data_IF_812565349345
#
_entry.id   IF_812565349345
#
_cell.length_a   1.000
_cell.length_b   1.000
_cell.length_c   1.000
_cell.angle_alpha   90.00
_cell.angle_beta   90.00
_cell.angle_gamma   90.00
#
_symmetry.space_group_name_H-M   'P 1'
#
loop_
_entity.id
_entity.type
_entity.pdbx_description
1 polymer ?
#
# COMPACT_ATOMS: atom_id res chain seq x y z
N UNK A 1 -2.93 -3.66 -11.07
CA UNK A 1 -1.84 -3.63 -11.97
C UNK A 1 -1.74 -2.55 -13.33
N UNK A 2 -0.80 -1.87 -13.72
CA UNK A 2 -0.61 -0.98 -14.59
C UNK A 2 -1.47 -1.59 -15.40
N UNK A 3 -2.63 -1.13 -16.18
CA UNK A 3 -3.40 -1.06 -16.98
C UNK A 3 -2.54 -1.62 -18.62
N UNK A 4 -2.22 -2.64 -19.06
CA UNK A 4 -1.52 -2.68 -19.73
C UNK A 4 -2.98 -2.43 -21.42
N UNK A 5 -2.84 -1.42 -21.68
CA UNK A 5 -4.06 -1.28 -22.82
C UNK A 5 -3.80 -1.96 -24.16
N UNK A 6 -3.01 -2.95 -24.71
CA UNK A 6 -3.19 -3.54 -25.40
C UNK A 6 -3.87 -5.17 -25.27
N UNK A 7 -4.22 -5.27 -26.24
CA UNK A 7 -5.54 -7.03 -25.83
C UNK A 7 -4.72 -7.66 -27.07
N UNK A 8 -3.42 -7.54 -26.67
CA UNK A 8 -2.47 -9.20 -28.06
C UNK A 8 -2.25 -10.21 -26.78
N UNK A 9 -1.92 -11.01 -27.54
CA UNK A 9 -1.73 -12.59 -26.49
C UNK A 9 -0.52 -12.16 -26.03
N UNK A 10 0.35 -12.05 -26.21
CA UNK A 10 1.82 -11.37 -25.65
C UNK A 10 1.48 -10.84 -24.08
N UNK A 11 0.80 -9.78 -23.99
CA UNK A 11 0.16 -9.03 -22.84
C UNK A 11 -0.83 -9.37 -22.13
N UNK A 12 -1.63 -10.10 -22.69
CA UNK A 12 -2.55 -11.23 -21.87
C UNK A 12 -1.96 -12.22 -20.82
N UNK A 13 -1.00 -13.14 -21.66
CA UNK A 13 0.26 -14.33 -20.89
C UNK A 13 0.58 -13.30 -19.64
N UNK A 14 1.33 -12.31 -19.84
CA UNK A 14 2.14 -11.26 -18.82
C UNK A 14 1.04 -11.09 -17.96
N UNK A 15 -0.42 -10.79 -18.17
CA UNK A 15 -1.45 -10.53 -17.26
C UNK A 15 -1.49 -11.50 -16.23
N UNK A 16 -1.88 -12.66 -17.29
CA UNK A 16 -2.05 -13.97 -16.19
C UNK A 16 -0.86 -14.43 -15.26
N UNK A 17 0.32 -14.21 -16.02
CA UNK A 17 1.73 -14.55 -14.80
C UNK A 17 1.74 -13.80 -13.72
N UNK A 18 1.01 -12.11 -13.91
CA UNK A 18 1.17 -11.44 -12.60
C UNK A 18 0.08 -12.17 -11.81
N UNK A 19 -0.77 -12.11 -11.64
CA UNK A 19 -2.25 -13.15 -11.53
C UNK A 19 -1.81 -14.45 -10.48
N UNK A 20 -0.70 -15.29 -11.34
CA UNK A 20 -0.27 -16.13 -10.92
C UNK A 20 0.74 -16.10 -9.88
N UNK A 21 1.51 -15.55 -9.92
CA UNK A 21 2.48 -14.76 -8.84
C UNK A 21 1.90 -14.55 -8.15
N UNK A 22 0.96 -13.34 -8.03
CA UNK A 22 0.26 -12.84 -7.01
C UNK A 22 -0.49 -14.27 -5.83
N UNK A 23 -1.20 -15.21 -6.37
CA UNK A 23 -2.01 -16.57 -5.96
C UNK A 23 -1.29 -17.29 -5.01
N UNK A 24 -0.18 -17.26 -5.63
CA UNK A 24 0.27 -18.36 -5.00
C UNK A 24 1.58 -18.03 -3.68
N UNK A 25 1.73 -16.96 -3.97
CA UNK A 25 2.68 -16.24 -2.56
C UNK A 25 4.39 -16.73 -3.45
N UNK A 26 4.60 -16.32 -4.21
CA UNK A 26 5.50 -16.52 -5.35
C UNK A 26 6.15 -14.87 -5.21
N UNK A 27 7.41 -14.98 -4.67
CA UNK A 27 8.36 -13.61 -4.47
C UNK A 27 8.10 -13.13 -5.97
N UNK A 28 7.64 -11.77 -5.77
CA UNK A 28 8.08 -11.22 -7.54
C UNK A 28 9.54 -10.57 -7.73
N UNK A 29 9.99 -10.43 -6.62
CA UNK A 29 11.53 -10.02 -6.44
C UNK A 29 12.72 -11.26 -6.84
N UNK A 30 11.99 -12.40 -6.67
CA UNK A 30 13.02 -13.56 -6.66
C UNK A 30 13.53 -13.84 -8.73
N UNK A 31 14.18 -14.49 -8.94
CA UNK A 31 14.95 -14.42 -10.31
C UNK A 31 13.89 -16.33 -10.56
N UNK A 32 13.14 -16.12 -11.83
CA UNK A 32 12.70 -17.35 -12.30
C UNK A 32 13.30 -17.57 -13.97
N UNK A 33 13.82 -19.30 -14.41
CA UNK A 33 13.94 -19.35 -15.60
C UNK A 33 12.93 -19.17 -16.46
N UNK A 34 13.38 -18.63 -17.79
CA UNK A 34 12.22 -18.85 -18.85
C UNK A 34 11.28 -19.50 -19.08
N UNK A 35 11.53 -21.64 -18.48
CA UNK A 35 11.10 -22.40 -18.68
C UNK A 35 9.82 -22.39 -17.71
N UNK A 36 10.46 -21.95 -16.32
CA UNK A 36 9.67 -21.61 -14.84
C UNK A 36 8.42 -20.72 -15.24
N UNK A 37 8.97 -19.67 -16.14
CA UNK A 37 7.81 -18.56 -16.58
C UNK A 37 7.00 -19.07 -16.85
N UNK A 38 6.87 -20.58 -18.13
CA UNK A 38 6.52 -21.27 -19.06
C UNK A 38 5.52 -21.87 -18.35
N UNK A 39 5.87 -22.92 -16.99
CA UNK A 39 4.80 -23.41 -16.42
C UNK A 39 4.71 -22.65 -15.52
N UNK A 40 4.25 -21.49 -15.38
CA UNK A 40 3.07 -20.66 -14.57
C UNK A 40 2.20 -20.54 -15.08
N UNK A 41 2.01 -20.12 -16.83
CA UNK A 41 1.25 -19.34 -17.88
C UNK A 41 1.08 -20.94 -19.04
N UNK A 42 0.71 -22.36 -18.62
CA UNK A 42 0.72 -23.00 -19.13
C UNK A 42 -0.39 -23.00 -20.51
N UNK A 43 -0.16 -23.62 -21.68
CA UNK A 43 -0.95 -22.87 -22.80
C UNK A 43 -2.78 -23.63 -22.38
N UNK A 44 -2.92 -24.57 -21.83
CA UNK A 44 -4.05 -25.30 -21.20
C UNK A 44 -4.48 -24.37 -20.30
N UNK A 45 -3.95 -23.52 -19.79
CA UNK A 45 -5.11 -22.22 -18.85
C UNK A 45 -4.55 -20.65 -20.03
N UNK A 46 -3.97 -20.93 -20.49
CA UNK A 46 -3.50 -19.43 -21.55
C UNK A 46 -4.78 -18.85 -22.05
N UNK A 47 -5.79 -19.45 -22.60
CA UNK A 47 -7.03 -18.74 -23.49
C UNK A 47 -6.62 -18.99 -24.96
N UNK A 48 -4.95 -19.47 -25.44
CA UNK A 48 -4.93 -19.97 -26.45
C UNK A 48 -5.11 -20.53 -27.62
N UNK A 49 -5.91 -21.24 -28.78
CA UNK A 49 -6.42 -22.25 -28.69
C UNK A 49 -5.00 -23.02 -29.56
N UNK A 50 -4.30 -22.60 -30.42
CA UNK A 50 -3.28 -23.20 -31.17
C UNK A 50 -1.88 -22.86 -30.78
N UNK A 51 -1.33 -24.35 -30.47
CA UNK A 51 0.41 -24.19 -29.97
C UNK A 51 1.47 -23.35 -30.66
N UNK A 52 1.34 -22.94 -31.74
CA UNK A 52 2.51 -21.74 -32.69
C UNK A 52 1.83 -20.24 -32.10
N UNK A 53 0.28 -20.41 -31.73
CA UNK A 53 0.36 -18.89 -31.70
C UNK A 53 0.18 -18.85 -30.15
N UNK A 54 0.46 -19.48 -29.15
CA UNK A 54 1.08 -19.45 -28.02
C UNK A 54 2.63 -19.45 -27.69
N UNK A 55 3.29 -19.79 -28.59
CA UNK A 55 4.71 -20.30 -28.45
C UNK A 55 5.05 -18.82 -29.19
N UNK A 56 4.77 -18.39 -30.03
CA UNK A 56 4.58 -17.02 -30.69
C UNK A 56 4.56 -15.72 -29.43
N UNK A 57 3.68 -16.00 -28.91
CA UNK A 57 3.28 -14.98 -28.00
C UNK A 57 4.14 -14.86 -27.05
N UNK A 58 4.40 -16.18 -26.18
CA UNK A 58 5.39 -16.80 -25.66
C UNK A 58 6.62 -15.72 -25.84
N UNK A 59 7.38 -15.97 -27.11
CA UNK A 59 8.05 -14.77 -27.70
C UNK A 59 8.53 -13.74 -27.88
N UNK A 60 6.95 -13.14 -28.20
CA UNK A 60 6.64 -11.91 -28.37
C UNK A 60 6.78 -10.94 -26.78
N UNK A 61 6.65 -11.60 -25.68
CA UNK A 61 6.06 -11.83 -24.41
C UNK A 61 7.64 -10.90 -23.88
N UNK A 62 8.79 -11.99 -24.34
CA UNK A 62 9.85 -11.70 -23.33
C UNK A 62 10.68 -11.09 -24.71
N UNK A 63 10.44 -10.47 -25.56
CA UNK A 63 11.04 -9.57 -26.52
C UNK A 63 10.93 -8.26 -26.13
N UNK A 64 11.42 -7.06 -26.84
CA UNK A 64 10.83 -5.43 -26.83
C UNK A 64 10.21 -4.77 -27.57
N UNK A 65 9.80 -6.34 -28.57
CA UNK A 65 8.99 -5.69 -29.64
C UNK A 65 7.57 -4.79 -29.06
N UNK A 66 7.36 -3.71 -29.93
CA UNK A 66 6.36 -2.26 -29.48
C UNK A 66 6.75 -2.05 -27.80
N UNK A 67 7.81 -1.61 -27.64
CA UNK A 67 8.54 -1.43 -26.51
C UNK A 67 8.12 -1.97 -24.88
N UNK A 68 8.25 -3.68 -25.14
CA UNK A 68 7.67 -4.42 -24.21
C UNK A 68 9.11 -4.50 -23.24
N UNK A 69 9.09 -3.81 -22.04
CA UNK A 69 10.34 -4.73 -20.93
C UNK A 69 9.32 -5.15 -19.99
N UNK A 70 9.19 -6.37 -20.03
CA UNK A 70 8.11 -6.87 -18.99
C UNK A 70 8.99 -7.44 -17.81
N UNK A 71 9.96 -8.10 -18.36
CA UNK A 71 11.36 -8.72 -17.93
C UNK A 71 12.49 -8.28 -18.19
N UNK A 72 13.31 -8.17 -16.64
CA UNK A 72 14.91 -8.05 -16.92
C UNK A 72 15.43 -9.43 -16.93
N UNK A 73 16.17 -9.29 -17.38
CA UNK A 73 17.37 -10.93 -18.28
C UNK A 73 18.06 -10.83 -17.32
N UNK A 74 18.66 -11.33 -16.88
CA UNK A 74 20.36 -11.67 -15.68
C UNK A 74 21.58 -11.69 -16.88
N UNK A 75 20.87 -12.34 -18.18
CA UNK A 75 22.16 -11.94 -19.42
C UNK A 75 21.71 -10.80 -20.23
N UNK A 76 22.73 -9.33 -20.22
CA UNK A 76 22.54 -8.57 -21.05
C UNK A 76 21.84 -8.90 -22.49
N UNK A 77 22.51 -9.81 -23.04
CA UNK A 77 22.63 -9.84 -24.45
C UNK A 77 21.23 -10.38 -25.15
N UNK A 78 20.18 -11.29 -24.04
CA UNK A 78 19.33 -12.24 -24.45
C UNK A 78 18.04 -11.39 -24.48
N UNK A 79 18.15 -10.25 -24.32
CA UNK A 79 17.04 -9.34 -25.02
C UNK A 79 17.06 -8.80 -26.23
N UNK A 80 17.93 -8.41 -26.81
CA UNK A 80 18.20 -8.13 -28.12
C UNK A 80 18.15 -9.67 -28.99
N UNK A 81 18.32 -10.93 -28.54
CA UNK A 81 18.91 -12.45 -28.66
C UNK A 81 17.41 -12.81 -29.11
N UNK A 82 15.98 -12.36 -27.90
CA UNK A 82 15.07 -12.80 -28.29
C UNK A 82 13.94 -12.29 -29.08
N UNK A 83 14.19 -10.24 -29.16
CA UNK A 83 13.73 -9.14 -29.92
C UNK A 83 14.13 -9.62 -31.77
N UNK A 84 15.03 -9.85 -31.83
CA UNK A 84 15.06 -10.39 -32.75
C UNK A 84 15.00 -11.24 -33.47
N UNK A 85 14.86 -12.92 -32.63
CA UNK A 85 13.84 -14.10 -33.23
C UNK A 85 12.64 -13.75 -33.04
N UNK A 86 11.67 -12.87 -32.51
CA UNK A 86 10.64 -12.10 -32.55
C UNK A 86 10.54 -11.24 -33.71
N UNK A 87 11.23 -11.27 -34.56
CA UNK A 87 11.19 -10.28 -35.21
C UNK A 87 11.27 -11.04 -36.91
N UNK A 88 11.97 -12.60 -36.95
CA UNK A 88 12.47 -13.38 -38.02
C UNK A 88 11.07 -13.56 -38.55
N UNK A 89 11.17 -13.85 -39.24
CA UNK A 89 9.66 -14.00 -40.89
C UNK A 89 10.11 -15.75 -40.04
N UNK A 90 10.64 -16.61 -40.54
CA UNK A 90 10.91 -18.21 -40.37
C UNK A 90 11.66 -18.66 -39.07
N UNK A 91 11.13 -17.88 -37.72
CA UNK A 91 11.45 -17.72 -36.40
C UNK A 91 10.81 -19.36 -35.88
N UNK A 92 12.07 -20.08 -34.97
CA UNK A 92 11.47 -20.89 -34.24
C UNK A 92 10.66 -20.07 -33.03
N UNK A 93 9.50 -20.79 -33.40
CA UNK A 93 8.46 -19.72 -32.21
C UNK A 93 8.80 -21.02 -30.66
N UNK A 94 8.98 -22.20 -30.80
CA UNK A 94 9.45 -22.90 -29.80
C UNK A 94 10.95 -22.55 -28.94
N UNK A 95 11.79 -21.88 -29.41
CA UNK A 95 12.82 -21.64 -28.98
C UNK A 95 13.09 -20.72 -27.37
N UNK A 96 12.36 -20.06 -27.32
CA UNK A 96 11.88 -19.13 -25.73
C UNK A 96 12.32 -20.46 -24.84
N UNK A 97 11.79 -21.40 -25.12
CA UNK A 97 11.67 -22.54 -24.36
C UNK A 97 12.56 -23.37 -24.56
N UNK A 98 13.01 -23.98 -25.67
CA UNK A 98 14.14 -25.41 -25.90
C UNK A 98 15.41 -25.39 -26.02
N UNK A 99 15.77 -23.79 -26.17
CA UNK A 99 16.93 -23.00 -26.31
C UNK A 99 17.19 -22.14 -25.33
N UNK A 100 16.40 -21.29 -25.33
CA UNK A 100 16.51 -20.04 -23.72
C UNK A 100 15.73 -20.42 -22.81
N UNK A 101 15.11 -21.48 -22.22
CA UNK A 101 14.51 -21.95 -21.33
C UNK A 101 15.49 -21.93 -19.39
N UNK A 102 16.75 -21.91 -20.02
CA UNK A 102 17.39 -22.30 -18.49
C UNK A 102 18.05 -20.73 -18.31
N UNK A 103 17.71 -19.56 -19.15
CA UNK A 103 17.98 -18.22 -19.32
C UNK A 103 16.98 -17.74 -18.18
N UNK A 104 17.72 -16.74 -17.00
CA UNK A 104 16.93 -16.10 -16.06
C UNK A 104 16.94 -14.27 -15.91
N UNK A 105 15.23 -14.34 -15.79
CA UNK A 105 14.52 -13.16 -15.72
C UNK A 105 13.96 -12.89 -14.41
N UNK A 106 13.95 -11.43 -14.43
CA UNK A 106 12.94 -10.95 -13.32
C UNK A 106 12.09 -10.36 -13.48
N UNK A 107 10.37 -10.40 -13.33
CA UNK A 107 9.74 -9.76 -13.55
C UNK A 107 9.94 -7.77 -12.77
N UNK A 108 9.28 -7.37 -14.42
CA UNK A 108 9.73 -5.89 -13.57
C UNK A 108 8.81 -5.52 -13.38
N UNK A 109 9.61 -4.43 -12.20
CA UNK A 109 8.95 -4.42 -10.31
C UNK A 109 7.37 -3.11 -11.37
N UNK A 110 8.21 -2.49 -12.42
CA UNK A 110 7.48 -1.59 -12.74
C UNK A 110 5.66 -1.89 -12.80
N UNK A 111 5.27 -3.02 -13.01
CA UNK A 111 4.59 -3.39 -13.41
C UNK A 111 3.24 -3.90 -12.54
N UNK A 112 4.28 -4.16 -11.46
CA UNK A 112 4.16 -4.96 -9.95
C UNK A 112 2.68 -3.65 -9.52
N UNK A 113 3.12 -2.52 -9.69
CA UNK A 113 2.49 -0.89 -9.21
C UNK A 113 1.36 -0.88 -9.78
N UNK A 114 0.22 -1.25 -9.37
CA UNK A 114 -0.87 -0.70 -9.07
C UNK A 114 -1.28 -0.64 -7.55
N UNK A 115 -0.87 -1.35 -6.94
CA UNK A 115 -0.71 -2.16 -5.03
C UNK A 115 0.63 -1.42 -3.99
N UNK A 116 1.10 -0.44 -5.18
CA UNK A 116 2.10 0.17 -4.31
C UNK A 116 1.90 1.77 -4.30
N UNK A 117 1.64 2.42 -3.39
CA UNK A 117 1.38 3.48 -3.43
C UNK A 117 1.89 4.09 -2.41
N UNK A 118 3.24 4.14 -2.83
CA UNK A 118 4.37 5.42 -2.49
C UNK A 118 2.81 6.71 -2.47
N UNK A 119 3.06 7.37 -1.41
CA UNK A 119 1.76 8.57 -1.33
C UNK A 119 1.80 9.71 -1.88
N UNK A 120 2.73 9.65 -3.05
CA UNK A 120 2.76 11.14 -3.11
C UNK A 120 2.63 10.74 -4.90
N UNK A 121 1.27 10.71 -5.63
CA UNK A 121 0.87 10.88 -6.71
C UNK A 121 1.16 12.49 -7.02
N UNK A 122 1.95 12.67 -8.15
CA UNK A 122 2.47 13.95 -8.25
C UNK A 122 3.29 15.03 -7.09
N UNK A 123 4.68 14.42 -7.30
CA UNK A 123 5.29 15.29 -6.33
C UNK A 123 6.10 16.24 -7.77
N UNK A 124 6.19 17.16 -7.55
CA UNK A 124 6.49 18.47 -8.25
C UNK A 124 7.82 18.38 -7.81
N UNK A 125 8.45 18.83 -6.25
CA UNK A 125 9.46 19.02 -6.04
C UNK A 125 10.07 18.23 -4.91
N UNK A 126 11.28 17.96 -4.95
CA UNK A 126 12.36 16.96 -4.10
C UNK A 126 13.22 17.52 -3.16
N UNK A 127 13.02 17.90 -2.22
CA UNK A 127 14.17 18.08 -1.24
C UNK A 127 14.80 17.73 -0.22
N UNK A 128 16.12 17.63 -0.04
CA UNK A 128 17.17 16.93 0.87
C UNK A 128 17.29 18.08 2.07
N UNK A 129 16.32 17.73 3.22
CA UNK A 129 16.60 17.89 4.49
C UNK A 129 18.43 17.80 5.02
N UNK A 130 19.40 18.53 5.50
CA UNK A 130 20.38 17.79 6.33
C UNK A 130 19.96 18.06 7.89
N UNK A 131 19.90 17.04 8.36
CA UNK A 131 20.44 17.30 10.01
C UNK A 131 21.62 17.01 10.05
N UNK A 132 21.43 17.21 11.58
CA UNK A 132 23.33 17.56 12.09
C UNK A 132 23.52 17.15 13.55
N UNK A 133 24.11 16.61 13.69
CA UNK A 133 24.70 16.48 14.96
C UNK A 133 25.04 17.45 15.94
N UNK A 134 25.58 18.40 15.00
CA UNK A 134 25.64 19.90 15.91
C UNK A 134 24.29 20.37 16.25
N UNK A 135 22.91 19.58 16.25
CA UNK A 135 21.90 20.50 16.56
C UNK A 135 21.69 19.86 17.78
N UNK A 136 21.25 20.23 19.18
CA UNK A 136 21.30 19.86 20.06
C UNK A 136 20.30 18.94 20.50
N UNK A 137 19.43 18.41 19.55
CA UNK A 137 17.77 18.15 20.08
C UNK A 137 18.18 16.35 19.16
N UNK A 138 19.70 16.49 18.30
CA UNK A 138 19.98 14.77 17.37
C UNK A 138 21.85 14.58 18.12
N UNK A 139 22.17 15.55 19.03
CA UNK A 139 23.59 15.27 19.37
C UNK A 139 23.75 13.62 20.06
N UNK A 140 24.50 12.70 19.79
CA UNK A 140 25.38 11.66 19.76
C UNK A 140 24.31 10.23 19.48
N UNK A 141 22.95 11.01 18.67
CA UNK A 141 22.25 9.92 18.24
C UNK A 141 22.54 9.20 17.39
N UNK A 142 21.98 7.55 17.46
CA UNK A 142 22.03 6.35 15.90
C UNK A 142 21.38 7.09 14.88
N UNK A 143 21.50 6.54 13.90
CA UNK A 143 20.29 6.58 12.88
C UNK A 143 19.08 6.11 13.22
N UNK A 144 19.70 4.76 14.05
CA UNK A 144 18.13 3.95 14.50
C UNK A 144 17.08 4.86 15.70
N UNK A 145 17.63 5.57 16.16
CA UNK A 145 17.48 6.92 17.32
C UNK A 145 16.61 7.96 16.76
N UNK A 146 17.10 8.34 15.66
CA UNK A 146 16.40 9.59 14.60
C UNK A 146 15.40 8.95 13.73
N UNK A 147 15.21 7.50 13.71
CA UNK A 147 14.42 7.32 13.10
C UNK A 147 13.22 7.12 13.77
N UNK A 148 13.27 6.39 15.04
CA UNK A 148 12.60 6.16 16.40
C UNK A 148 11.60 7.73 16.69
N UNK A 149 12.52 8.77 16.76
CA UNK A 149 12.27 10.20 16.46
C UNK A 149 11.01 10.57 15.59
N UNK A 150 11.80 10.05 14.27
CA UNK A 150 10.50 10.01 13.28
C UNK A 150 9.09 9.36 13.46
N UNK A 151 9.53 8.49 13.78
CA UNK A 151 7.82 7.43 14.26
C UNK A 151 7.09 8.19 15.63
N UNK A 152 8.18 8.69 16.59
CA UNK A 152 7.12 9.07 17.97
C UNK A 152 6.88 10.49 17.78
N UNK A 153 7.75 11.27 17.12
CA UNK A 153 7.79 12.89 17.47
C UNK A 153 7.08 13.51 16.35
N UNK A 154 7.63 13.01 15.49
CA UNK A 154 7.39 14.15 13.96
C UNK A 154 6.18 14.27 13.73
N UNK A 155 5.37 13.47 13.53
CA UNK A 155 3.83 13.37 13.73
C UNK A 155 2.93 14.22 14.61
N UNK A 156 3.83 14.60 15.49
CA UNK A 156 2.75 15.28 16.89
C UNK A 156 3.46 16.62 16.62
N UNK A 157 4.50 17.12 16.07
CA UNK A 157 4.80 18.24 16.56
C UNK A 157 5.37 19.17 14.98
N UNK A 158 5.87 20.24 15.25
CA UNK A 158 6.42 21.32 14.12
C UNK A 158 8.23 20.90 13.78
N UNK A 159 8.61 20.57 13.06
CA UNK A 159 9.95 20.50 12.59
C UNK A 159 10.58 22.66 12.50
N UNK A 160 11.29 22.65 14.14
CA UNK A 160 11.82 23.90 13.90
C UNK A 160 12.98 23.86 12.98
N UNK A 161 13.17 25.46 12.59
CA UNK A 161 14.50 25.95 11.54
C UNK A 161 14.71 26.96 12.25
N UNK A 162 16.51 27.23 12.10
CA UNK A 162 16.99 28.25 11.97
C UNK A 162 17.16 28.73 11.03
N UNK A 163 16.88 28.43 9.79
CA UNK A 163 17.45 28.67 8.24
C UNK A 163 16.62 27.39 7.31
N UNK A 164 15.48 27.91 7.09
CA UNK A 164 14.69 26.91 6.11
C UNK A 164 15.01 27.09 5.18
N UNK A 165 14.43 26.37 4.07
CA UNK A 165 14.22 26.00 3.04
C UNK A 165 13.36 27.16 2.20
N UNK A 166 13.71 27.33 1.14
CA UNK A 166 12.24 28.14 0.48
C UNK A 166 11.49 26.57 -0.26
N UNK A 167 10.34 26.20 0.02
CA UNK A 167 9.52 25.47 -0.54
C UNK A 167 8.24 25.39 -0.22
N UNK A 168 7.27 24.70 -1.14
CA UNK A 168 6.00 25.28 -1.33
C UNK A 168 5.59 23.51 -0.32
N UNK A 169 4.18 23.89 0.10
CA UNK A 169 3.21 22.64 0.30
C UNK A 169 3.63 21.26 -0.69
N UNK A 170 3.42 20.08 -0.17
CA UNK A 170 3.27 18.91 -1.46
C UNK A 170 4.88 18.44 -1.44
N UNK A 171 5.96 19.70 -1.49
CA UNK A 171 7.31 19.08 -1.41
C UNK A 171 7.79 18.02 -0.72
N UNK A 172 8.28 16.62 -0.96
CA UNK A 172 8.88 15.48 -1.15
C UNK A 172 9.67 16.20 -0.19
N UNK A 173 9.83 15.94 1.27
CA UNK A 173 11.15 16.19 1.98
C UNK A 173 11.82 15.18 1.91
N UNK A 174 13.09 14.76 1.83
CA UNK A 174 14.06 13.47 2.14
C UNK A 174 14.97 14.13 3.41
N UNK A 175 14.66 13.53 4.23
CA UNK A 175 15.52 13.67 5.24
C UNK A 175 16.93 13.14 5.50
N UNK A 176 18.08 13.54 5.31
CA UNK A 176 19.37 13.10 5.58
C UNK A 176 20.36 13.42 7.07
N UNK A 177 20.82 12.21 7.52
CA UNK A 177 21.34 12.11 8.64
C UNK A 177 22.58 11.40 8.41
N UNK A 178 23.83 11.84 8.89
CA UNK A 178 24.87 10.80 8.99
C UNK A 178 25.14 10.16 7.64
N UNK A 179 25.57 11.11 6.72
CA UNK A 179 25.66 10.43 5.61
C UNK A 179 24.54 9.55 4.68
N UNK A 180 22.98 9.74 5.28
CA UNK A 180 22.40 8.83 4.49
C UNK A 180 21.03 9.47 4.39
N UNK A 181 20.17 8.94 3.30
CA UNK A 181 18.58 9.07 3.66
C UNK A 181 18.12 8.28 4.78
N UNK A 182 17.29 8.61 5.38
CA UNK A 182 16.69 7.63 6.93
C UNK A 182 15.42 7.65 6.54
N UNK A 183 14.70 9.23 6.40
CA UNK A 183 13.12 9.09 6.39
C UNK A 183 12.85 9.93 5.32
N UNK A 184 11.06 10.06 4.73
CA UNK A 184 10.96 10.89 3.97
C UNK A 184 9.23 11.59 4.79
N UNK A 185 9.16 12.21 4.19
CA UNK A 185 7.53 13.19 4.79
C UNK A 185 6.95 14.38 3.19
N UNK A 186 5.53 14.65 3.38
CA UNK A 186 5.23 15.22 2.67
C UNK A 186 5.34 16.91 3.11
N UNK A 187 5.90 18.00 2.73
CA UNK A 187 5.43 19.22 3.39
C UNK A 187 4.17 19.60 3.39
N UNK A 188 3.56 19.92 4.85
CA UNK A 188 1.74 20.33 4.46
C UNK A 188 1.90 21.92 4.26
N UNK A 189 2.85 22.37 5.33
CA UNK A 189 3.33 23.71 5.27
C UNK A 189 4.32 24.37 6.17
N UNK A 190 5.12 25.35 5.30
CA UNK A 190 5.97 26.49 6.51
C UNK A 190 5.59 27.62 6.76
N UNK A 191 5.87 27.28 8.44
CA UNK A 191 5.84 28.76 8.86
C UNK A 191 6.76 29.95 8.86
N UNK A 192 6.75 30.88 9.31
CA UNK A 192 7.73 31.89 9.48
C UNK A 192 7.22 32.49 10.86
N UNK A 193 8.07 32.72 11.70
CA UNK A 193 7.90 33.08 13.04
C UNK A 193 7.96 34.98 12.77
N UNK A 194 7.30 35.50 13.43
CA UNK A 194 7.36 37.05 13.45
C UNK A 194 8.18 38.20 14.16
N UNK A 195 8.56 37.02 15.53
CA UNK A 195 9.39 37.69 16.62
C UNK A 195 10.30 36.05 16.18
N UNK A 196 11.56 36.14 16.58
CA UNK A 196 12.48 35.12 17.33
C UNK A 196 11.76 34.60 18.36
N UNK A 197 11.56 33.29 18.01
CA UNK A 197 11.36 32.69 19.78
C UNK A 197 12.53 32.61 20.63
N UNK A 198 11.94 32.59 22.28
CA UNK A 198 12.97 32.61 22.77
C UNK A 198 14.24 31.53 22.77
N UNK A 199 13.62 30.32 21.72
CA UNK A 199 15.29 29.46 21.01
C UNK A 199 15.80 29.72 20.14
N UNK A 200 15.58 31.06 19.37
CA UNK A 200 16.57 31.16 18.06
C UNK A 200 15.85 30.84 16.72
N UNK A 201 15.08 29.90 17.02
CA UNK A 201 14.46 29.63 15.62
C UNK A 201 13.46 30.57 14.83
N UNK A 202 13.92 30.35 13.46
CA UNK A 202 12.96 31.38 12.21
C UNK A 202 11.76 31.34 11.75
N UNK A 203 11.55 29.58 12.01
CA UNK A 203 10.19 29.13 11.26
C UNK A 203 10.25 27.77 11.87
N UNK A 204 9.17 26.98 11.06
CA UNK A 204 8.99 25.76 11.02
C UNK A 204 8.32 25.18 10.07
N UNK A 205 8.09 23.72 10.20
CA UNK A 205 7.64 22.57 8.85
C UNK A 205 6.78 22.26 9.38
N UNK A 206 5.59 22.01 9.50
CA UNK A 206 4.92 20.95 9.25
C UNK A 206 4.58 19.52 8.38
N UNK A 207 4.67 18.93 8.90
CA UNK A 207 4.63 17.80 7.39
C UNK A 207 3.02 16.69 7.75
N UNK A 208 2.50 16.46 6.41
CA UNK A 208 1.55 15.54 6.45
C UNK A 208 1.85 14.55 7.24
N UNK A 209 1.25 13.99 8.86
CA UNK A 209 1.92 12.99 9.22
C UNK A 209 1.60 11.82 9.16
N UNK A 210 0.36 10.90 8.39
CA UNK A 210 0.42 10.14 7.29
C UNK A 210 1.14 9.66 6.24
N UNK A 211 1.61 10.92 6.15
CA UNK A 211 3.29 10.31 4.93
C UNK A 211 4.51 10.36 5.44
N UNK A 212 4.30 10.85 6.62
CA UNK A 212 6.31 10.49 6.93
C UNK A 212 6.55 8.93 7.39
N UNK A 213 7.59 8.53 7.21
CA UNK A 213 8.02 7.21 6.72
C UNK A 213 9.26 6.97 6.81
N UNK A 214 9.86 6.01 7.13
CA UNK A 214 11.24 5.50 7.51
C UNK A 214 11.55 4.05 6.56
N UNK A 215 12.48 3.98 6.62
CA UNK A 215 13.75 2.92 5.41
C UNK A 215 14.72 2.98 5.85
N UNK A 216 15.36 1.82 5.27
CA UNK A 216 16.43 1.39 5.50
C UNK A 216 17.25 2.21 4.97
N UNK A 217 18.59 3.04 5.84
CA UNK A 217 19.02 3.96 5.65
C UNK A 217 19.90 3.89 3.80
N UNK A 218 19.58 5.00 3.08
CA UNK A 218 20.51 4.92 1.95
C UNK A 218 21.15 5.89 1.79
N UNK A 219 22.41 4.89 1.19
CA UNK A 219 24.13 5.37 1.44
C UNK A 219 24.19 6.38 -0.18
N UNK A 220 25.55 6.81 -0.19
CA UNK A 220 25.94 7.68 -1.39
C UNK A 220 25.49 6.95 -2.73
N UNK A 221 25.75 5.51 -2.94
CA UNK A 221 25.92 4.36 -3.97
C UNK A 221 24.63 5.08 -4.40
N UNK A 222 23.32 4.41 -3.57
CA UNK A 222 22.16 4.43 -3.84
C UNK A 222 21.64 5.72 -4.55
N UNK A 223 21.95 6.78 -3.77
CA UNK A 223 21.43 8.34 -4.06
C UNK A 223 21.74 8.44 -5.66
N UNK A 224 23.02 8.00 -5.82
CA UNK A 224 23.59 8.09 -7.28
C UNK A 224 22.78 7.27 -8.32
N UNK A 225 22.18 6.48 -7.93
CA UNK A 225 21.57 5.63 -8.93
C UNK A 225 20.53 5.82 -9.00
N UNK A 226 19.64 6.64 -8.04
CA UNK A 226 18.01 7.38 -8.62
C UNK A 226 18.76 8.70 -9.23
N UNK A 227 19.60 9.63 -8.71
CA UNK A 227 19.61 10.91 -9.02
C UNK A 227 21.89 11.19 -9.55
N UNK A 228 22.13 10.67 -10.77
CA UNK A 228 23.48 10.77 -10.97
C UNK A 228 24.41 11.87 -10.56
N UNK A 229 23.42 13.22 -11.13
CA UNK A 229 24.05 14.44 -10.60
C UNK A 229 24.10 14.96 -8.96
N UNK A 230 23.64 13.94 -8.65
CA UNK A 230 23.48 14.18 -6.86
C UNK A 230 25.15 14.32 -5.96
N UNK A 231 24.81 15.56 -5.83
CA UNK A 231 26.16 16.07 -5.33
C UNK A 231 26.87 15.26 -3.99
N UNK A 232 26.51 14.46 -3.95
CA UNK A 232 27.02 13.43 -2.08
C UNK A 232 26.22 14.63 -1.45
N UNK A 233 26.44 13.74 0.30
CA UNK A 233 25.63 14.57 1.74
C UNK A 233 26.67 15.58 1.95
N UNK A 234 26.30 16.40 2.24
CA UNK A 234 26.73 17.44 2.74
C UNK A 234 25.47 18.42 3.39
N UNK A 235 25.92 19.82 4.84
CA UNK A 235 25.11 20.37 5.41
C UNK A 235 24.54 21.73 4.79
N UNK A 236 24.41 21.54 3.60
CA UNK A 236 23.61 22.33 2.10
C UNK A 236 22.20 21.59 1.52
N UNK A 237 21.07 22.60 1.77
CA UNK A 237 19.69 22.06 1.69
C UNK A 237 20.03 21.59 -0.15
N UNK A 238 19.55 20.72 -0.66
CA UNK A 238 19.63 20.22 -1.71
C UNK A 238 18.61 20.21 -2.84
N UNK A 239 18.12 20.50 -3.70
CA UNK A 239 17.27 20.21 -4.68
C UNK A 239 17.20 19.15 -5.58
N UNK A 240 16.31 17.82 -6.05
CA UNK A 240 16.81 16.55 -6.99
C UNK A 240 15.46 17.08 -7.65
N UNK A 241 16.16 16.15 -9.17
CA UNK A 241 15.61 16.13 -10.24
C UNK A 241 14.60 15.27 -9.98
N UNK A 242 13.26 15.56 -10.30
CA UNK A 242 11.90 14.74 -10.11
C UNK A 242 11.71 13.69 -10.73
N UNK A 243 12.94 13.63 -12.10
CA UNK A 243 12.76 12.16 -12.61
C UNK A 243 13.46 11.00 -11.99
N UNK A 244 14.43 11.29 -11.15
CA UNK A 244 15.19 10.55 -9.75
C UNK A 244 13.79 9.44 -8.93
N UNK A 245 12.63 10.60 -9.02
CA UNK A 245 12.09 9.83 -8.25
C UNK A 245 11.59 8.28 -8.45
N UNK A 246 11.39 8.05 -9.77
CA UNK A 246 10.75 7.11 -9.92
C UNK A 246 11.55 5.81 -9.83
N UNK A 247 12.63 6.14 -9.71
CA UNK A 247 14.01 4.63 -9.55
C UNK A 247 14.40 4.76 -7.67
N UNK A 248 13.80 5.83 -7.23
CA UNK A 248 14.01 6.00 -5.90
C UNK A 248 13.00 5.27 -4.94
N UNK A 249 11.33 5.57 -5.82
CA UNK A 249 10.68 4.94 -5.22
C UNK A 249 10.63 3.47 -5.18
N UNK A 250 10.99 3.08 -6.49
CA UNK A 250 11.33 1.34 -6.83
C UNK A 250 12.61 1.11 -5.95
N UNK A 251 13.56 1.40 -5.44
CA UNK A 251 14.18 1.12 -4.43
C UNK A 251 13.62 0.89 -2.89
N UNK A 252 13.18 2.13 -2.70
CA UNK A 252 12.98 2.17 -1.39
C UNK A 252 11.66 0.84 -0.88
N UNK A 253 11.05 -0.03 -2.29
CA UNK A 253 10.41 -0.73 -1.70
C UNK A 253 11.23 -2.08 -1.12
N UNK A 254 12.46 -2.31 -1.56
CA UNK A 254 13.22 -3.44 -1.01
C UNK A 254 14.21 -2.94 0.13
N UNK A 255 13.90 -1.75 0.51
CA UNK A 255 14.33 -1.05 1.79
C UNK A 255 13.72 -0.92 3.11
N UNK A 256 12.72 -2.13 3.17
CA UNK A 256 11.99 -2.56 4.47
C UNK A 256 11.15 -0.72 4.98
N UNK A 257 10.28 -0.33 3.82
CA UNK A 257 9.76 1.35 4.18
C UNK A 257 8.26 0.67 5.11
N UNK A 258 7.93 1.75 5.90
CA UNK A 258 7.57 1.94 6.91
C UNK A 258 6.49 3.19 7.15
N UNK A 259 5.04 3.44 7.01
CA UNK A 259 5.11 4.64 7.54
C UNK A 259 4.06 4.87 9.35
N UNK A 260 4.54 5.81 9.35
CA UNK A 260 4.23 6.14 10.78
C UNK A 260 2.73 6.62 11.59
N UNK A 261 1.89 7.13 10.77
CA UNK A 261 0.75 6.92 11.06
C UNK A 261 -0.48 6.23 10.66
N UNK A 262 0.29 5.05 10.36
CA UNK A 262 -0.56 3.98 9.76
C UNK A 262 -1.76 3.68 11.12
N UNK A 263 -2.94 4.43 11.42
CA UNK A 263 -4.20 3.32 11.10
C UNK A 263 -4.24 2.63 10.38
N UNK A 264 -4.78 1.41 10.65
CA UNK A 264 -4.31 0.09 10.09
C UNK A 264 -4.68 -0.06 8.79
N UNK A 265 -4.16 0.17 7.25
CA UNK A 265 -4.49 0.11 6.50
C UNK A 265 -5.86 -0.61 6.09
N UNK A 266 -7.23 -0.06 5.72
CA UNK A 266 -8.08 -1.01 5.64
C UNK A 266 -7.92 -1.89 4.40
N UNK A 267 -7.11 -1.78 3.66
CA UNK A 267 -6.75 -2.73 2.68
C UNK A 267 -5.76 -4.13 3.42
N UNK A 268 -4.97 -2.92 3.98
CA UNK A 268 -4.29 -4.63 5.08
C UNK A 268 -4.58 -5.12 6.24
N UNK A 269 -5.82 -4.30 6.65
CA UNK A 269 -6.78 -5.12 7.34
C UNK A 269 -7.84 -6.17 7.08
N UNK A 270 -8.44 -6.06 6.02
CA UNK A 270 -9.35 -6.94 4.90
C UNK A 270 -8.50 -7.74 4.51
N UNK A 271 -7.21 -7.83 3.68
CA UNK A 271 -6.23 -8.53 3.22
C UNK A 271 -5.80 -9.45 4.44
N UNK A 272 -5.80 -9.30 5.81
CA UNK A 272 -5.32 -9.91 6.68
C UNK A 272 -6.88 -10.64 7.34
N UNK A 273 -8.05 -10.43 7.21
CA UNK A 273 -9.09 -11.36 6.86
C UNK A 273 -9.35 -12.12 6.15
N UNK A 274 -9.12 -11.85 4.45
CA UNK A 274 -9.07 -13.17 3.94
C UNK A 274 -8.44 -14.19 4.02
N UNK A 275 -6.72 -13.91 4.48
CA UNK A 275 -5.96 -14.65 4.96
C UNK A 275 -6.16 -15.52 6.07
N UNK A 276 -7.04 -15.23 6.96
CA UNK A 276 -7.31 -16.14 7.97
C UNK A 276 -8.48 -17.35 7.61
N UNK A 277 -7.88 -18.39 7.99
CA UNK A 277 -8.45 -20.03 7.65
C UNK A 277 -9.33 -20.65 8.97
N UNK A 278 -9.92 -20.35 9.90
CA UNK A 278 -10.71 -20.82 10.62
C UNK A 278 -12.07 -21.76 10.22
N UNK A 279 -12.84 -22.35 10.56
CA UNK A 279 -14.08 -23.14 11.22
C UNK A 279 -14.95 -22.39 12.14
N UNK A 280 -16.29 -22.22 11.67
CA UNK A 280 -17.16 -21.69 12.10
C UNK A 280 -17.20 -21.99 13.79
N UNK A 281 -17.12 -21.06 14.67
CA UNK A 281 -17.43 -21.83 15.79
C UNK A 281 -18.83 -20.85 16.08
N UNK A 282 -19.37 -20.94 17.65
CA UNK A 282 -20.64 -20.62 18.06
C UNK A 282 -20.43 -19.14 18.41
N UNK A 283 -21.93 -18.47 17.73
CA UNK A 283 -21.97 -16.92 18.04
C UNK A 283 -21.54 -16.67 19.55
N UNK A 284 -21.14 -15.82 19.73
CA UNK A 284 -21.19 -15.28 21.07
C UNK A 284 -21.26 -13.89 21.52
N UNK A 285 -22.67 -13.04 21.22
CA UNK A 285 -22.81 -11.97 21.32
C UNK A 285 -23.25 -11.65 22.99
N UNK A 286 -21.94 -11.37 23.55
CA UNK A 286 -21.61 -11.39 25.07
C UNK A 286 -20.51 -9.65 25.34
N UNK A 287 -21.00 -9.33 26.22
CA UNK A 287 -20.29 -7.87 26.12
C UNK A 287 -19.15 -8.24 26.37
N UNK A 288 -17.83 -7.78 25.60
CA UNK A 288 -16.38 -7.11 25.87
C UNK A 288 -16.12 -5.84 26.60
N UNK A 289 -15.24 -6.11 27.32
CA UNK A 289 -14.36 -4.83 28.13
C UNK A 289 -13.29 -4.48 26.53
N UNK A 290 -13.13 -2.93 26.46
CA UNK A 290 -12.26 -2.12 25.67
C UNK A 290 -10.96 -2.65 25.64
N UNK A 291 -10.23 -2.88 24.28
CA UNK A 291 -8.67 -3.06 24.47
C UNK A 291 -8.34 -1.87 23.61
N UNK A 292 -7.81 -0.93 24.13
CA UNK A 292 -6.93 -0.05 23.93
C UNK A 292 -5.48 -0.40 24.10
N UNK A 293 -4.68 -0.38 22.48
CA UNK A 293 -3.69 -0.26 22.07
C UNK A 293 -2.72 0.78 22.12
N UNK A 294 -3.41 1.95 22.66
CA UNK A 294 -2.54 3.32 22.56
C UNK A 294 -2.72 3.84 24.31
N UNK A 295 -1.49 3.60 24.68
CA UNK A 295 -0.98 4.02 25.77
C UNK A 295 -1.12 5.63 25.42
N UNK A 296 -2.70 6.94 25.01
CA UNK A 296 -2.21 8.44 25.45
C UNK A 296 -0.84 8.96 25.83
N UNK A 297 -0.71 10.11 25.27
CA UNK A 297 -1.29 10.61 24.81
C UNK A 297 -0.71 12.11 24.20
N UNK A 298 -1.09 12.58 22.65
CA UNK A 298 -2.61 12.46 22.02
C UNK A 298 -2.83 11.60 20.21
N UNK A 299 -2.65 10.69 20.18
CA UNK A 299 -3.76 10.29 19.80
C UNK A 299 -4.48 8.74 20.06
N UNK A 300 -5.24 8.77 20.42
CA UNK A 300 -5.56 6.96 21.13
C UNK A 300 -6.26 5.95 20.01
N UNK A 301 -6.08 4.66 19.99
CA UNK A 301 -5.80 4.56 18.89
C UNK A 301 -6.80 2.70 19.25
N UNK A 302 -7.79 2.16 19.13
CA UNK A 302 -8.27 1.24 19.65
C UNK A 302 -8.41 -0.10 18.49
N UNK A 303 -8.15 -1.13 18.76
CA UNK A 303 -7.65 -2.28 18.27
C UNK A 303 -9.05 -3.19 17.35
N UNK A 304 -8.48 -3.17 16.06
CA UNK A 304 -9.08 -4.23 15.48
C UNK A 304 -9.01 -5.56 15.41
N UNK A 305 -9.88 -6.32 15.46
CA UNK A 305 -9.46 -8.05 15.34
C UNK A 305 -9.92 -8.53 14.34
N UNK A 306 -8.98 -8.66 13.41
CA UNK A 306 -9.25 -9.49 12.12
C UNK A 306 -10.04 -10.84 12.13
N UNK A 307 -9.67 -11.55 13.27
CA UNK A 307 -10.31 -12.59 13.69
C UNK A 307 -11.43 -12.63 13.81
N UNK A 308 -12.15 -11.53 14.85
CA UNK A 308 -13.67 -11.35 14.85
C UNK A 308 -14.76 -10.58 13.68
N UNK A 309 -13.49 -9.77 12.71
CA UNK A 309 -14.24 -10.03 11.79
C UNK A 309 -14.66 -10.70 10.45
N UNK A 310 -13.41 -11.64 10.51
CA UNK A 310 -13.52 -12.92 9.79
C UNK A 310 -14.81 -13.78 10.44
N UNK A 311 -15.27 -13.66 11.44
CA UNK A 311 -16.39 -14.52 11.83
C UNK A 311 -17.50 -14.01 11.65
N UNK A 312 -17.98 -12.82 11.88
CA UNK A 312 -18.50 -11.71 10.88
C UNK A 312 -18.90 -12.23 9.70
N UNK A 313 -17.86 -12.26 8.75
CA UNK A 313 -17.85 -12.29 7.53
C UNK A 313 -18.55 -14.23 7.03
N UNK A 314 -17.67 -15.14 7.72
CA UNK A 314 -18.63 -16.15 7.90
C UNK A 314 -20.05 -16.71 7.93
N UNK A 315 -20.33 -15.58 8.82
CA UNK A 315 -22.00 -15.91 9.79
C UNK A 315 -22.44 -15.22 8.53
N UNK A 316 -22.24 -14.22 7.85
CA UNK A 316 -23.00 -13.69 6.63
C UNK A 316 -23.04 -14.71 5.57
N UNK A 317 -22.46 -15.51 5.60
CA UNK A 317 -22.52 -16.79 4.27
C UNK A 317 -21.36 -15.87 3.19
N UNK A 318 -20.62 -14.71 3.33
CA UNK A 318 -19.84 -13.94 2.48
C UNK A 318 -21.29 -13.47 1.21
N UNK A 319 -22.20 -12.75 1.94
CA UNK A 319 -23.13 -11.80 1.70
C UNK A 319 -23.35 -10.51 2.45
N UNK A 320 -23.76 -9.48 1.18
CA UNK A 320 -23.97 -8.00 1.92
C UNK A 320 -25.05 -7.97 2.83
N UNK A 321 -25.16 -7.73 4.15
CA UNK A 321 -26.26 -7.49 4.94
C UNK A 321 -27.41 -6.34 4.98
N UNK A 322 -26.60 -5.30 3.88
CA UNK A 322 -27.68 -4.61 3.65
C UNK A 322 -28.58 -5.00 2.40
N UNK A 323 -28.13 -5.62 1.49
CA UNK A 323 -29.05 -6.19 0.24
C UNK A 323 -28.32 -7.59 0.25
N UNK A 324 -28.74 -8.58 0.52
CA UNK A 324 -28.10 -10.04 0.10
C UNK A 324 -28.06 -10.26 -1.62
N UNK A 325 -29.05 -9.58 -2.41
CA UNK A 325 -28.96 -9.73 -3.92
C UNK A 325 -27.93 -9.17 -4.69
N UNK A 326 -27.10 -8.11 -3.56
CA UNK A 326 -25.54 -7.44 -4.11
C UNK A 326 -25.21 -8.83 -4.61
N UNK A 327 -24.33 -8.78 -5.22
CA UNK A 327 -23.70 -9.64 -6.07
C UNK A 327 -22.43 -8.85 -5.98
N UNK A 328 -20.80 -9.59 -5.63
CA UNK A 328 -19.60 -9.53 -5.56
C UNK A 328 -18.90 -10.25 -6.28
N UNK A 329 -17.60 -9.92 -6.81
CA UNK A 329 -16.97 -10.92 -7.38
C UNK A 329 -15.96 -12.18 -6.36
N UNK A 330 -16.02 -13.05 -7.05
CA UNK A 330 -15.30 -14.30 -5.99
C UNK A 330 -13.92 -13.88 -5.50
N UNK A 331 -13.69 -13.59 -4.31
CA UNK A 331 -12.44 -13.83 -3.52
C UNK A 331 -11.84 -15.06 -4.10
N UNK A 332 -10.61 -14.64 -4.68
CA UNK A 332 -9.61 -15.28 -4.71
C UNK A 332 -8.71 -15.99 -3.51
N UNK A 333 -8.50 -15.54 -2.53
CA UNK A 333 -7.77 -15.98 -1.52
C UNK A 333 -9.17 -16.90 -0.77
N UNK A 334 -10.43 -16.50 -0.94
CA UNK A 334 -11.09 -17.38 0.17
C UNK A 334 -11.70 -18.17 -0.44
N UNK A 335 -12.07 -17.75 -1.84
CA UNK A 335 -12.93 -18.96 -3.43
C UNK A 335 -14.57 -18.78 -2.98
N UNK A 336 -14.94 -17.69 -2.09
CA UNK A 336 -16.43 -16.91 -1.67
C UNK A 336 -16.52 -15.71 -1.85
N UNK A 337 -17.87 -15.07 -1.79
CA UNK A 337 -18.02 -13.89 -2.74
C UNK A 337 -17.23 -12.90 -1.99
N UNK A 338 -16.69 -11.66 -2.33
CA UNK A 338 -16.16 -10.86 -1.95
C UNK A 338 -16.69 -9.81 -1.36
N UNK A 339 -16.81 -9.58 0.06
CA UNK A 339 -17.00 -8.62 1.21
C UNK A 339 -16.06 -8.31 1.98
N UNK A 340 -16.73 -6.65 2.44
CA UNK A 340 -15.49 -6.16 3.15
C UNK A 340 -16.19 -6.39 4.45
N UNK A 341 -15.72 -6.12 6.27
CA UNK A 341 -16.02 -5.68 7.10
C UNK A 341 -15.95 -4.65 7.74
N UNK A 342 -16.86 -4.14 7.86
CA UNK A 342 -17.39 -2.87 8.49
C UNK A 342 -17.90 -3.13 9.70
N UNK A 343 -17.35 -1.99 10.71
CA UNK A 343 -17.91 -1.20 11.97
C UNK A 343 -19.14 -0.47 11.57
N UNK A 344 -20.26 -1.11 12.45
CA UNK A 344 -21.71 -0.12 12.13
C UNK A 344 -21.18 1.26 12.81
N UNK A 345 -20.93 0.71 13.80
CA UNK A 345 -19.93 2.17 15.08
C UNK A 345 -18.75 2.38 14.38
N UNK A 346 -18.08 3.42 14.15
CA UNK A 346 -16.92 3.44 13.71
C UNK A 346 -16.12 3.12 14.89
N UNK A 347 -15.04 2.77 14.90
CA UNK A 347 -14.12 2.30 16.17
C UNK A 347 -13.80 3.50 17.08
N UNK A 348 -13.13 4.74 15.67
CA UNK A 348 -12.88 5.53 16.47
C UNK A 348 -13.83 6.87 17.99
N UNK A 349 -14.76 6.11 17.56
CA UNK A 349 -15.97 6.58 18.66
C UNK A 349 -15.52 5.44 19.62
N UNK A 350 -14.82 4.87 19.97
CA UNK A 350 -14.97 3.92 20.61
C UNK A 350 -14.59 4.42 22.56
N UNK A 351 -14.22 5.60 22.64
CA UNK A 351 -14.27 6.60 23.84
C UNK A 351 -15.91 6.54 24.21
N UNK A 352 -16.89 6.90 23.54
CA UNK A 352 -18.18 6.81 23.83
C UNK A 352 -19.01 5.78 24.23
N UNK A 353 -18.13 4.69 24.17
CA UNK A 353 -19.24 3.14 24.64
C UNK A 353 -17.98 2.60 26.09
N UNK A 354 -18.81 2.34 26.82
CA UNK A 354 -18.25 1.32 27.90
C UNK A 354 -17.74 -0.23 28.00
N UNK A 355 -18.23 -0.92 26.47
CA UNK A 355 -17.83 -1.67 25.98
C UNK A 355 -17.04 -2.08 24.34
N UNK A 356 -16.37 -2.82 24.58
CA UNK A 356 -16.03 -2.81 23.33
C UNK A 356 -17.05 -2.86 21.80
N UNK A 357 -16.50 -2.03 20.78
CA UNK A 357 -17.01 -1.74 19.64
C UNK A 357 -16.19 -2.73 18.68
N UNK A 358 -15.15 -3.49 18.83
CA UNK A 358 -14.75 -4.78 18.17
C UNK A 358 -15.61 -5.91 18.64
N UNK A 359 -17.11 -5.77 18.54
CA UNK A 359 -17.37 -7.19 18.47
C UNK A 359 -18.32 -7.54 17.33
N UNK A 360 -18.75 -8.91 17.16
CA UNK A 360 -19.53 -9.48 16.07
C UNK A 360 -21.05 -8.94 15.73
N UNK A 361 -21.66 -8.23 16.90
CA UNK A 361 -22.74 -7.72 16.61
C UNK A 361 -22.63 -6.15 16.26
N UNK A 362 -21.77 -5.67 16.55
CA UNK A 362 -21.04 -4.29 15.57
C UNK A 362 -20.47 -4.28 14.03
N UNK A 363 -20.09 -5.57 14.31
CA UNK A 363 -19.17 -5.56 12.85
C UNK A 363 -20.12 -6.27 11.58
N UNK A 364 -20.49 -5.71 9.95
CA UNK A 364 -21.12 -6.42 8.85
C UNK A 364 -20.34 -6.61 8.01
N UNK A 365 -21.18 -7.40 7.56
CA UNK A 365 -20.64 -7.93 6.05
C UNK A 365 -21.00 -6.75 4.99
N UNK A 366 -20.45 -5.58 4.37
CA UNK A 366 -21.07 -5.63 2.93
C UNK A 366 -20.44 -5.33 2.05
N UNK A 367 -20.61 -5.48 0.54
CA UNK A 367 -20.35 -5.80 -0.90
C UNK A 367 -19.32 -4.53 -0.87
N UNK A 368 -18.36 -4.12 -1.91
CA UNK A 368 -17.20 -2.68 -1.68
C UNK A 368 -18.48 -1.67 -2.27
N UNK A 369 -19.33 -1.33 -2.77
CA UNK A 369 -20.02 -0.58 -3.57
C UNK A 369 -20.82 0.08 -1.99
N UNK A 370 -21.36 -0.61 -1.19
CA UNK A 370 -22.09 -0.51 0.06
C UNK A 370 -21.12 0.28 1.32
N UNK A 371 -20.32 -0.92 1.45
CA UNK A 371 -19.05 -0.58 2.13
C UNK A 371 -18.51 1.31 1.95
N UNK A 372 -18.15 1.38 0.31
CA UNK A 372 -17.76 2.75 -0.11
C UNK A 372 -18.76 3.65 0.01
N UNK A 373 -20.02 3.43 -0.38
CA UNK A 373 -20.86 4.38 -0.26
C UNK A 373 -20.59 4.82 1.39
N UNK A 374 -21.05 4.19 2.22
CA UNK A 374 -21.00 4.67 3.50
C UNK A 374 -19.98 5.32 3.98
N UNK A 375 -18.98 5.30 3.38
CA UNK A 375 -17.03 5.87 3.64
C UNK A 375 -17.44 7.53 2.98
N UNK A 376 -17.89 7.57 1.65
CA UNK A 376 -17.56 8.73 0.76
C UNK A 376 -18.55 9.14 -0.01
N UNK A 377 -20.01 8.40 0.10
CA UNK A 377 -21.09 9.24 -0.69
C UNK A 377 -21.61 10.16 -0.05
N UNK A 378 -22.96 11.27 -0.28
CA UNK A 378 -23.41 12.01 0.55
C UNK A 378 -24.33 11.45 1.41
N UNK A 379 -24.94 11.80 2.29
CA UNK A 379 -25.80 11.87 3.62
C UNK A 379 -27.27 10.83 3.08
N UNK A 380 -27.31 11.30 2.05
CA UNK A 380 -28.64 10.94 1.32
C UNK A 380 -28.43 9.44 0.72
N UNK A 381 -27.29 9.37 0.26
CA UNK A 381 -27.54 7.24 -0.04
C UNK A 381 -26.42 6.74 0.88
N UNK A 382 -25.98 7.13 1.87
CA UNK A 382 -25.26 6.40 3.47
C UNK A 382 -26.52 6.53 4.10
N UNK A 383 -27.48 7.41 4.68
CA UNK A 383 -28.51 7.35 5.26
C UNK A 383 -29.55 5.73 5.30
N UNK A 384 -29.98 5.26 4.13
CA UNK A 384 -30.94 4.32 3.35
C UNK A 384 -30.04 2.71 4.32
N UNK A 385 -28.87 3.02 3.91
CA UNK A 385 -27.39 1.71 4.62
C UNK A 385 -27.63 1.77 5.75
N UNK A 386 -27.30 2.82 6.53
CA UNK A 386 -26.92 2.71 8.12
C UNK A 386 -28.16 2.30 8.73
N UNK A 387 -29.20 3.16 8.15
CA UNK A 387 -30.94 2.81 8.83
C UNK A 387 -31.33 1.59 8.79
N UNK A 388 -31.22 0.74 7.35
CA UNK A 388 -31.19 -0.32 7.44
C UNK A 388 -30.24 -1.71 7.74
N UNK A 389 -29.17 -1.51 8.18
CA UNK A 389 -27.81 -1.99 9.35
C UNK A 389 -28.47 -1.98 10.66
N UNK A 390 -28.87 -0.79 10.94
CA UNK A 390 -28.96 -0.90 12.32
C UNK A 390 -30.30 -1.27 12.88
N UNK A 391 -31.27 -1.50 11.89
CA UNK A 391 -32.43 -2.23 12.46
C UNK A 391 -31.99 -2.97 12.83
N UNK A 392 -31.46 -4.14 11.92
CA UNK A 392 -30.84 -5.66 11.81
C UNK A 392 -30.10 -5.86 12.74
N UNK A 393 -29.22 -5.10 13.14
CA UNK A 393 -28.10 -4.91 14.70
C UNK A 393 -28.61 -4.81 16.14
N UNK A 394 -29.73 -3.69 16.12
CA UNK A 394 -29.89 -2.78 17.27
C UNK A 394 -30.17 -3.74 18.57
N UNK A 395 -31.18 -5.21 18.30
CA UNK A 395 -30.89 -6.19 19.46
C UNK A 395 -29.95 -6.79 20.18
N UNK A 396 -29.10 -7.02 19.11
CA UNK A 396 -27.67 -7.70 19.11
C UNK A 396 -26.62 -6.79 19.38
N UNK A 397 -26.73 -5.62 19.59
CA UNK A 397 -25.74 -4.27 20.06
C UNK A 397 -26.31 -4.36 21.71
N UNK A 398 -27.61 -4.54 22.00
CA UNK A 398 -28.28 -4.70 23.10
C UNK A 398 -28.03 -5.74 24.14
N UNK A 399 -27.59 -7.20 23.52
CA UNK A 399 -26.86 -7.72 23.93
C UNK A 399 -25.69 -8.03 24.60
N UNK A 400 -24.80 -7.17 23.87
CA UNK A 400 -23.18 -6.55 23.94
C UNK A 400 -23.42 -5.66 24.84
N UNK A 401 -24.56 -4.93 25.65
CA UNK A 401 -24.49 -3.56 26.29
C UNK A 401 -23.53 -2.26 25.62
N UNK A 402 -24.22 -2.40 24.12
CA UNK A 402 -24.12 -1.47 23.42
C UNK A 402 -25.27 -0.77 23.10
N UNK A 403 -25.68 0.62 23.70
CA UNK A 403 -27.10 1.38 23.45
C UNK A 403 -26.59 2.75 22.11
N UNK A 404 -26.93 3.09 21.74
CA UNK A 404 -27.10 4.26 20.76
C UNK A 404 -28.73 4.55 20.38
N UNK A 405 -29.30 5.52 19.75
CA UNK A 405 -30.23 5.61 19.04
C UNK A 405 -29.80 6.09 17.63
N UNK A 406 -30.63 5.75 16.52
CA UNK A 406 -30.34 5.46 15.05
C UNK A 406 -29.54 7.61 14.51
N UNK A 407 -30.46 8.41 14.94
CA UNK A 407 -29.70 9.76 14.91
C UNK A 407 -28.38 10.28 15.32
N UNK A 408 -28.05 9.04 16.46
CA UNK A 408 -26.61 9.62 16.71
C UNK A 408 -26.01 8.67 16.32
N UNK A 409 -26.33 7.75 16.35
CA UNK A 409 -25.33 6.94 14.79
C UNK A 409 -25.28 7.49 13.98
N UNK A 410 -25.97 8.15 13.22
CA UNK A 410 -26.31 8.88 11.76
C UNK A 410 -25.04 9.99 11.78
N UNK A 411 -24.76 10.70 13.26
CA UNK A 411 -24.24 11.70 12.90
C UNK A 411 -22.55 11.34 13.23
N UNK A 412 -22.20 9.93 13.51
CA UNK A 412 -20.60 9.46 13.02
C UNK A 412 -20.76 9.78 11.96
N UNK A 413 -21.60 10.02 10.43
CA UNK A 413 -21.63 9.57 9.26
C UNK A 413 -21.12 11.03 8.29
N UNK A 414 -21.98 11.87 9.43
CA UNK A 414 -21.74 13.40 8.41
C UNK A 414 -20.65 14.09 8.68
#
# INVERSE_FOLDING_TARGET
MIELKSNVNADKLFKQLLVVVKTNGHQFDREYTIEEIGSLIPKSTSGIEKYESYNYSMTIMFSEQKGRDYFLFMNPDMKTIITDLANTRNRNNRAWNTIYGHERVRINPKYLTSNIVWPYQDVEEIRILPMSESDPEFDGYSIHDIQAWFSDVLPGTDFNFTKGMNVEAGTLVLFQYKAHIIASAILDKKVVFEEKSEDTYRGCYKFKANTIAIFQPLNREVMNSCWPSFKGFNQTQQRLDVFGYQRFSKILLEKELRFVLDIENEAAFQSGIENINITLPSVSDIPVDPVNLSTSSQSQRWTRNQVTAKRAILRSGYTCEYNPSHSSFKSKVTGQTYVEAHHLIPMEQQENFNKSLDVEANIVSLCPLCHKTVHHADTDEVEPIITSLFSKRQARLQTCEIELDLATLMSYYE
#
